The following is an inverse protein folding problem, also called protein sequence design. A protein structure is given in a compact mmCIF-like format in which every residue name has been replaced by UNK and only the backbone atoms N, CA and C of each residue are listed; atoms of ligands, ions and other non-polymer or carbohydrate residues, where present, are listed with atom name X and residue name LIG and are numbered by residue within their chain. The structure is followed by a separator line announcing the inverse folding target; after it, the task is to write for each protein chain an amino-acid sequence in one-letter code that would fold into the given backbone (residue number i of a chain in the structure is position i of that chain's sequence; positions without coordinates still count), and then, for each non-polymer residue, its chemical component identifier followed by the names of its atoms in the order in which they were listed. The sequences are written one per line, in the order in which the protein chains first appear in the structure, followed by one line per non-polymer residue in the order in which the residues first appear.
data_IF_073692782735
#
_entry.id   IF_073692782735
#
_cell.length_a   1.000
_cell.length_b   1.000
_cell.length_c   1.000
_cell.angle_alpha   90.00
_cell.angle_beta   90.00
_cell.angle_gamma   90.00
#
_symmetry.space_group_name_H-M   'P 1'
#
loop_
_entity.id
_entity.type
_entity.pdbx_description
1 polymer ?
#
# COMPACT_ATOMS: atom_id res chain seq x y z
N UNK A 1 29.53 11.25 -2.20
CA UNK A 1 28.59 9.99 -2.47
C UNK A 1 28.56 9.56 -3.54
N UNK A 2 29.21 8.42 -4.62
CA UNK A 2 28.48 7.95 -5.46
C UNK A 2 27.27 6.60 -5.82
N UNK A 3 27.09 6.25 -6.03
CA UNK A 3 26.37 5.32 -6.38
C UNK A 3 26.83 3.96 -5.87
N UNK A 4 27.95 3.66 -6.37
CA UNK A 4 28.65 2.52 -5.65
C UNK A 4 29.36 2.51 -4.51
N UNK A 5 29.76 4.00 -4.04
CA UNK A 5 29.90 3.95 -2.75
C UNK A 5 28.72 3.76 -2.05
N UNK A 6 27.21 3.98 -2.05
CA UNK A 6 26.41 3.94 -1.28
C UNK A 6 26.23 1.96 -1.55
N UNK A 7 26.31 1.56 -1.97
CA UNK A 7 26.14 0.13 -2.25
C UNK A 7 26.78 -0.67 -1.66
N UNK A 8 28.46 -0.60 -1.60
CA UNK A 8 29.68 -0.72 -1.00
C UNK A 8 29.26 -0.25 0.61
N UNK A 9 29.35 0.46 0.89
CA UNK A 9 28.81 1.05 2.57
C UNK A 9 27.56 0.02 2.91
N UNK A 10 26.46 -0.48 2.20
CA UNK A 10 25.49 -0.68 2.11
C UNK A 10 25.45 -2.26 2.47
N UNK A 11 26.79 -2.98 1.98
CA UNK A 11 26.65 -4.31 2.05
C UNK A 11 27.16 -5.09 3.22
N UNK A 12 28.00 -3.89 4.37
CA UNK A 12 28.00 -4.51 5.18
C UNK A 12 27.14 -4.16 6.06
N UNK A 13 25.89 -3.81 6.15
CA UNK A 13 24.68 -3.86 7.35
C UNK A 13 23.90 -4.83 7.34
N UNK A 14 22.98 -5.04 8.60
CA UNK A 14 22.19 -6.01 8.74
C UNK A 14 21.28 -5.68 7.37
N UNK A 15 20.30 -6.64 7.08
CA UNK A 15 19.33 -6.79 6.17
C UNK A 15 18.15 -6.03 6.74
N UNK A 16 17.51 -5.97 7.53
CA UNK A 16 16.35 -4.98 8.21
C UNK A 16 16.99 -3.35 8.17
N UNK A 17 18.50 -3.30 8.24
CA UNK A 17 18.65 -2.05 8.52
C UNK A 17 18.83 -1.59 6.70
N UNK A 18 19.45 -2.10 5.84
CA UNK A 18 19.42 -1.69 4.54
C UNK A 18 17.79 -1.73 3.91
N UNK A 19 16.92 -2.71 4.41
CA UNK A 19 15.56 -2.39 3.92
C UNK A 19 14.93 -1.61 4.53
N UNK A 20 15.23 -1.05 5.55
CA UNK A 20 14.48 0.37 6.30
C UNK A 20 15.38 1.57 5.59
N UNK A 21 16.43 1.48 5.21
CA UNK A 21 17.26 2.98 4.21
C UNK A 21 16.43 2.45 2.77
N UNK A 22 16.27 1.85 2.28
CA UNK A 22 15.43 1.62 0.58
C UNK A 22 14.10 2.00 0.87
N UNK A 23 13.02 1.42 2.08
CA UNK A 23 11.98 2.44 2.41
C UNK A 23 11.69 3.56 2.58
N UNK A 24 12.73 3.98 3.16
CA UNK A 24 13.13 5.85 3.68
C UNK A 24 13.35 6.70 2.41
N UNK A 25 14.17 5.90 1.21
CA UNK A 25 14.56 6.83 0.25
C UNK A 25 13.49 7.16 -0.67
N UNK A 26 12.72 5.52 -0.80
CA UNK A 26 11.61 5.81 -1.44
C UNK A 26 10.23 6.49 -1.29
N UNK A 27 10.22 6.87 0.24
CA UNK A 27 9.30 7.63 0.84
C UNK A 27 9.46 9.38 0.27
N UNK A 28 10.79 9.38 0.35
CA UNK A 28 11.04 10.42 0.16
C UNK A 28 11.40 11.25 -1.10
N UNK A 29 11.09 10.07 -1.99
CA UNK A 29 11.45 10.14 -3.79
C UNK A 29 10.18 9.83 -4.42
N UNK A 30 9.14 9.12 -3.93
CA UNK A 30 7.98 9.21 -4.31
C UNK A 30 7.13 10.45 -3.19
N UNK A 31 7.58 10.69 -2.11
CA UNK A 31 6.80 11.69 -1.96
C UNK A 31 5.35 11.35 -1.46
N UNK A 32 5.91 10.25 -0.31
CA UNK A 32 4.34 9.31 0.10
C UNK A 32 3.30 9.26 -0.63
N UNK A 33 2.29 9.45 -0.15
CA UNK A 33 0.58 9.58 -1.15
C UNK A 33 0.77 11.07 -1.14
N UNK A 34 0.47 11.58 -2.23
CA UNK A 34 0.22 12.74 -3.03
C UNK A 34 -0.69 13.47 -1.72
N UNK A 35 -0.91 14.64 -1.21
CA UNK A 35 -2.09 15.13 -0.22
C UNK A 35 -3.11 14.78 -0.38
N UNK A 36 -3.57 15.50 -1.97
CA UNK A 36 -4.68 15.74 -2.74
C UNK A 36 -5.23 14.54 -2.59
N UNK A 37 -4.44 13.59 -3.16
CA UNK A 37 -4.99 12.26 -3.23
C UNK A 37 -4.98 11.27 -2.03
N UNK A 38 -4.39 11.67 -1.08
CA UNK A 38 -5.01 11.24 0.65
C UNK A 38 -6.34 11.62 0.78
N UNK A 39 -6.14 12.77 0.89
CA UNK A 39 -7.84 14.04 0.92
C UNK A 39 -8.91 13.47 0.29
N UNK A 40 -8.84 12.95 -1.52
CA UNK A 40 -9.39 12.42 -2.35
C UNK A 40 -9.97 10.98 -1.38
N UNK A 41 -9.16 10.01 -1.06
CA UNK A 41 -9.29 8.86 -1.01
C UNK A 41 -9.86 8.79 0.62
N UNK A 42 -10.08 10.11 1.47
CA UNK A 42 -10.49 9.92 2.44
C UNK A 42 -11.88 10.07 2.11
N UNK A 43 -12.18 10.53 1.21
CA UNK A 43 -13.44 11.42 1.19
C UNK A 43 -14.84 10.43 0.27
N UNK A 44 -13.38 9.66 0.26
CA UNK A 44 -14.43 8.46 -1.01
C UNK A 44 -14.38 7.20 -0.09
N UNK A 45 -13.55 6.79 1.19
CA UNK A 45 -14.01 5.84 1.94
C UNK A 45 -15.08 6.40 3.54
N UNK A 46 -15.16 7.87 3.40
CA UNK A 46 -16.39 8.31 4.20
C UNK A 46 -17.55 7.84 3.38
N UNK A 47 -17.59 8.11 2.03
CA UNK A 47 -18.86 7.82 1.12
C UNK A 47 -19.45 7.07 0.87
N UNK A 48 -18.68 5.97 0.74
CA UNK A 48 -18.17 4.25 0.91
C UNK A 48 -18.88 3.75 2.18
N UNK A 49 -18.65 4.01 3.11
CA UNK A 49 -19.13 3.52 4.45
C UNK A 49 -20.54 4.01 4.83
N UNK A 50 -20.70 5.48 4.15
CA UNK A 50 -22.05 5.92 4.29
C UNK A 50 -23.18 5.29 3.82
N UNK A 51 -22.71 4.44 2.28
CA UNK A 51 -23.63 3.94 1.41
C UNK A 51 -23.62 2.58 1.64
N UNK A 52 -22.78 1.71 2.55
CA UNK A 52 -23.47 0.93 2.48
C UNK A 52 -24.04 0.33 4.39
N UNK A 53 -23.78 1.83 5.22
CA UNK A 53 -24.57 1.50 5.88
C UNK A 53 -25.95 2.15 6.28
N UNK A 54 -26.28 3.18 5.00
CA UNK A 54 -27.41 3.32 4.62
C UNK A 54 -28.20 2.48 3.38
N UNK A 55 -27.77 1.30 3.12
CA UNK A 55 -28.12 0.08 2.06
C UNK A 55 -28.34 0.09 1.15
N UNK A 56 -27.53 1.56 0.89
CA UNK A 56 -27.45 2.09 -1.07
C UNK A 56 -26.87 1.29 -1.48
N UNK A 57 -25.38 0.48 -1.17
CA UNK A 57 -24.56 -0.48 -1.35
C UNK A 57 -24.78 -1.80 -0.75
N UNK A 58 -24.97 -2.91 -1.93
CA UNK A 58 -25.11 -4.28 -1.07
C UNK A 58 -23.57 -5.06 -0.80
N UNK A 59 -23.24 -5.55 -0.03
CA UNK A 59 -21.58 -5.85 -0.14
C UNK A 59 -21.99 -7.37 -0.36
N UNK A 60 -20.54 -8.08 -0.87
CA UNK A 60 -20.39 -9.42 -1.54
C UNK A 60 -20.12 -10.10 0.07
N UNK A 61 -20.46 -10.98 0.65
CA UNK A 61 -19.85 -11.92 1.50
C UNK A 61 -18.74 -12.46 1.38
N UNK A 62 -17.71 -12.15 2.43
CA UNK A 62 -16.51 -12.84 2.60
C UNK A 62 -16.31 -14.01 2.20
N UNK A 63 -16.95 -14.94 2.09
CA UNK A 63 -16.82 -16.42 2.24
C UNK A 63 -16.84 -16.32 0.22
N UNK A 64 -18.15 -15.43 0.18
CA UNK A 64 -17.96 -15.44 -1.31
C UNK A 64 -16.95 -14.76 -1.90
N UNK A 65 -16.71 -13.32 -1.56
CA UNK A 65 -14.96 -12.69 -2.21
C UNK A 65 -13.78 -13.75 -1.96
N UNK A 66 -13.44 -14.16 -1.28
CA UNK A 66 -12.81 -14.97 -0.75
C UNK A 66 -13.03 -16.52 -1.86
N UNK A 67 -14.00 -17.25 -2.11
CA UNK A 67 -13.91 -18.01 -3.01
C UNK A 67 -13.52 -17.62 -4.48
N UNK A 68 -13.96 -16.21 -4.57
CA UNK A 68 -13.94 -16.02 -6.52
C UNK A 68 -12.48 -15.69 -6.45
N UNK A 69 -11.52 -15.05 -5.49
CA UNK A 69 -10.22 -15.11 -5.30
C UNK A 69 -9.45 -16.42 -5.80
N UNK A 70 -9.84 -17.38 -4.96
CA UNK A 70 -9.28 -18.60 -4.98
C UNK A 70 -9.21 -19.42 -6.54
N UNK A 71 -10.66 -19.11 -7.10
CA UNK A 71 -10.65 -19.47 -8.00
C UNK A 71 -9.38 -18.88 -9.14
N UNK A 72 -9.67 -17.40 -9.15
CA UNK A 72 -8.75 -16.81 -10.17
C UNK A 72 -7.41 -16.97 -9.59
N UNK A 73 -6.47 -17.30 -8.59
CA UNK A 73 -5.80 -17.72 -8.32
C UNK A 73 -4.98 -18.96 -8.48
N UNK A 74 -6.22 -19.94 -8.91
CA UNK A 74 -5.87 -21.37 -8.94
C UNK A 74 -5.69 -22.37 -7.94
N UNK A 75 -6.17 -21.79 -6.94
CA UNK A 75 -6.18 -22.20 -5.42
C UNK A 75 -7.93 -23.11 -5.17
#
# INVERSE_FOLDING_TARGET
MTLEQIVEETRHLPADVVAELVDRILLERHGGIDSDVEAAWKTEIDRRIEEIEAGKVQGIPVDESLARIRKIAGL
#
